data_IF_814553351047
#
_entry.id   IF_814553351047
#
_cell.length_a   1.000
_cell.length_b   1.000
_cell.length_c   1.000
_cell.angle_alpha   90.00
_cell.angle_beta   90.00
_cell.angle_gamma   90.00
#
_symmetry.space_group_name_H-M   'P 1'
#
loop_
_entity.id
_entity.type
_entity.pdbx_description
1 polymer ?
#
# COMPACT_ATOMS: atom_id res chain seq x y z
N UNK A 1 7.97 5.07 -5.88
CA UNK A 1 8.98 4.90 -6.71
C UNK A 1 8.91 3.27 -7.58
N UNK A 2 8.04 2.20 -7.46
CA UNK A 2 8.29 1.21 -8.52
C UNK A 2 7.36 1.34 -9.44
N UNK A 3 5.71 2.29 -9.08
CA UNK A 3 4.99 2.63 -10.42
C UNK A 3 5.80 3.68 -11.40
N UNK A 4 6.76 4.62 -10.74
CA UNK A 4 7.44 5.53 -11.53
C UNK A 4 8.14 4.56 -12.31
N UNK A 5 8.93 3.08 -11.89
CA UNK A 5 9.85 2.21 -12.31
C UNK A 5 8.99 1.91 -13.55
N UNK A 6 7.99 1.40 -13.38
CA UNK A 6 7.05 0.92 -14.31
C UNK A 6 6.34 2.10 -15.46
N UNK A 7 7.00 3.52 -15.62
CA UNK A 7 6.60 4.62 -16.40
C UNK A 7 5.43 5.44 -16.27
N UNK A 8 4.78 5.16 -14.86
CA UNK A 8 4.12 5.89 -14.24
C UNK A 8 4.38 7.45 -13.90
N UNK A 9 3.44 8.59 -14.37
CA UNK A 9 3.82 9.79 -13.61
C UNK A 9 2.76 9.57 -11.62
N UNK A 10 3.85 9.94 -11.08
CA UNK A 10 3.25 9.81 -9.84
C UNK A 10 3.09 11.02 -9.15
N UNK A 11 2.09 11.05 -8.09
CA UNK A 11 1.91 11.86 -7.26
C UNK A 11 1.49 11.52 -5.60
N UNK A 12 2.03 11.67 -4.30
CA UNK A 12 1.73 11.42 -3.67
C UNK A 12 1.14 11.91 -2.59
N UNK A 13 0.36 11.53 -1.46
CA UNK A 13 -0.69 12.19 -0.63
C UNK A 13 0.02 11.73 0.47
N UNK A 14 -0.56 12.18 1.44
CA UNK A 14 0.02 11.89 3.05
C UNK A 14 -0.61 13.19 4.07
N UNK A 15 -1.02 13.33 5.21
CA UNK A 15 -1.33 14.10 6.00
C UNK A 15 -0.04 14.52 6.91
N UNK A 16 0.99 14.09 7.00
CA UNK A 16 2.12 14.84 7.22
C UNK A 16 3.35 15.13 5.75
N UNK A 17 3.92 16.45 5.96
CA UNK A 17 4.68 16.51 5.41
C UNK A 17 5.65 15.26 5.21
N UNK A 18 6.13 14.89 3.86
CA UNK A 18 7.11 14.00 3.14
C UNK A 18 8.16 14.78 2.46
N UNK A 19 9.35 15.44 2.97
CA UNK A 19 10.12 15.78 1.90
C UNK A 19 11.34 15.12 1.59
N UNK A 20 11.47 14.25 1.57
CA UNK A 20 12.08 13.16 1.39
C UNK A 20 11.10 12.37 -0.51
N UNK A 21 9.92 12.27 -0.29
CA UNK A 21 9.15 11.93 -1.47
C UNK A 21 9.56 12.54 -2.97
N UNK A 22 9.84 11.89 -3.78
CA UNK A 22 10.84 11.94 -5.11
C UNK A 22 9.71 12.74 -5.88
N UNK A 23 8.28 12.49 -5.50
CA UNK A 23 7.41 13.12 -6.96
C UNK A 23 6.99 14.05 -6.30
N UNK A 24 5.63 14.65 -6.90
CA UNK A 24 4.84 15.87 -6.63
C UNK A 24 4.07 15.20 -5.20
N UNK A 25 4.02 15.81 -4.86
CA UNK A 25 3.15 15.88 -2.81
C UNK A 25 2.57 16.68 -2.86
N UNK A 26 1.26 16.38 -2.42
CA UNK A 26 -0.07 16.61 -1.55
C UNK A 26 0.12 16.30 -0.32
N UNK A 27 -0.11 17.91 0.32
CA UNK A 27 -0.50 17.48 2.30
C UNK A 27 -1.91 17.85 2.04
N UNK A 28 -2.52 15.96 1.84
CA UNK A 28 -4.05 16.57 2.07
C UNK A 28 -4.20 15.01 3.15
N UNK A 29 -5.34 15.53 3.27
CA UNK A 29 -6.21 14.06 4.69
C UNK A 29 -6.22 12.64 3.12
N UNK A 30 -6.25 11.37 2.90
CA UNK A 30 -6.23 10.46 2.31
C UNK A 30 -7.64 10.33 2.07
N UNK A 31 -8.67 10.42 2.83
CA UNK A 31 -10.10 10.17 2.64
C UNK A 31 -10.31 11.86 1.71
N UNK A 32 -9.88 12.94 2.16
CA UNK A 32 -9.79 13.75 1.21
C UNK A 32 -9.57 13.88 -0.36
N UNK A 33 -8.78 13.26 -0.22
CA UNK A 33 -7.95 13.18 -2.44
C UNK A 33 -8.27 12.14 -2.70
N UNK A 34 -9.20 11.00 -1.79
CA UNK A 34 -10.04 9.91 -2.77
C UNK A 34 -11.29 11.06 -2.73
N UNK A 35 -11.71 11.74 -2.28
CA UNK A 35 -13.31 11.98 -2.61
C UNK A 35 -12.94 13.29 -4.02
N UNK A 36 -11.65 14.10 -3.82
CA UNK A 36 -11.59 15.36 -4.33
C UNK A 36 -10.75 15.05 -5.55
N UNK A 37 -9.80 14.19 -5.78
CA UNK A 37 -9.17 13.98 -6.36
C UNK A 37 -8.50 12.47 -7.69
N UNK A 38 -9.18 11.44 -6.84
CA UNK A 38 -9.31 10.38 -7.26
C UNK A 38 -9.48 9.61 -9.25
N UNK A 39 -10.73 10.61 -9.38
CA UNK A 39 -10.73 10.59 -10.59
C UNK A 39 -10.26 11.28 -11.57
N UNK A 40 -8.97 12.13 -11.26
CA UNK A 40 -8.21 12.15 -12.33
C UNK A 40 -7.19 11.89 -12.42
N UNK A 41 -7.10 10.42 -11.68
CA UNK A 41 -6.03 9.44 -11.97
C UNK A 41 -6.29 8.05 -12.90
N UNK A 42 -5.11 7.27 -13.01
CA UNK A 42 -5.41 6.18 -13.65
C UNK A 42 -5.85 5.17 -12.94
N UNK A 43 -4.94 5.13 -11.81
CA UNK A 43 -4.06 4.02 -11.27
C UNK A 43 -4.38 4.98 -9.75
N UNK A 44 -5.10 4.44 -8.47
CA UNK A 44 -4.75 4.43 -7.07
C UNK A 44 -4.37 4.10 -6.40
N UNK A 45 -3.40 4.28 -5.56
CA UNK A 45 -2.75 2.66 -4.28
C UNK A 45 -3.10 3.61 -2.91
N UNK A 46 -3.32 2.53 -2.16
CA UNK A 46 -3.44 3.11 -0.85
C UNK A 46 -2.95 2.16 0.25
N UNK A 47 -2.44 2.58 1.05
CA UNK A 47 -1.85 1.73 2.15
C UNK A 47 -2.55 2.31 3.47
N UNK A 48 -4.16 2.20 3.82
CA UNK A 48 -4.62 2.53 4.71
C UNK A 48 -3.98 2.02 6.02
N UNK A 49 -3.96 3.00 7.24
CA UNK A 49 -3.31 2.43 8.76
C UNK A 49 -4.17 1.07 9.05
N UNK A 50 -3.90 0.17 9.51
CA UNK A 50 -4.34 -1.18 10.24
C UNK A 50 -3.75 -1.69 11.16
N UNK A 51 -3.33 -0.70 11.75
CA UNK A 51 -2.55 -1.24 13.49
C UNK A 51 -3.31 -1.90 14.66
N UNK A 52 -4.47 -2.33 14.57
CA UNK A 52 -5.29 -3.48 15.53
C UNK A 52 -4.83 -4.74 15.06
N UNK A 53 -4.02 -5.13 14.24
CA UNK A 53 -3.95 -6.11 13.52
C UNK A 53 -2.48 -7.06 13.47
N UNK A 54 -1.01 -5.28 13.60
CA UNK A 54 0.12 -6.05 13.33
C UNK A 54 0.32 -6.89 14.74
N UNK A 55 1.36 -8.08 14.33
CA UNK A 55 2.23 -9.15 15.10
C UNK A 55 2.53 -8.33 16.20
N UNK A 56 3.89 -6.68 15.88
CA UNK A 56 4.24 -5.98 16.80
C UNK A 56 2.92 -5.46 17.84
N UNK A 57 1.84 -5.28 17.81
CA UNK A 57 0.96 -4.66 18.58
C UNK A 57 0.59 -5.94 19.89
N UNK A 58 0.51 -6.94 19.63
CA UNK A 58 0.44 -8.04 20.63
C UNK A 58 0.90 -7.66 21.63
N UNK A 59 2.35 -7.39 21.72
CA UNK A 59 3.39 -7.51 22.95
C UNK A 59 2.92 -5.94 23.54
N UNK A 60 3.78 -4.75 22.83
CA UNK A 60 4.61 -3.34 23.69
C UNK A 60 2.67 -2.44 23.43
N UNK A 61 2.36 -2.63 23.08
CA UNK A 61 1.35 -1.50 22.83
C UNK A 61 0.05 -1.61 23.20
N UNK A 62 -0.57 -2.28 24.25
CA UNK A 62 -1.87 -2.78 24.65
C UNK A 62 -2.37 -1.49 25.30
N UNK A 63 -3.43 -1.10 24.80
CA UNK A 63 -4.33 0.10 25.23
C UNK A 63 -4.50 1.34 24.10
N UNK A 64 -3.56 1.33 22.84
CA UNK A 64 -3.94 2.56 21.91
C UNK A 64 -5.51 1.74 21.14
N UNK A 65 -5.70 3.06 21.15
CA UNK A 65 -7.12 3.26 20.14
C UNK A 65 -6.38 3.22 19.01
N UNK A 66 -6.81 2.12 17.51
CA UNK A 66 -6.60 2.66 16.62
C UNK A 66 -7.59 2.57 15.57
N UNK A 67 -6.95 3.35 14.61
CA UNK A 67 -8.20 4.09 13.42
C UNK A 67 -8.19 2.77 12.49
N UNK A 68 -9.28 1.93 11.97
CA UNK A 68 -9.34 1.48 11.07
C UNK A 68 -9.78 2.03 9.69
N UNK A 69 -9.25 2.28 8.94
CA UNK A 69 -9.56 3.18 7.54
C UNK A 69 -9.70 2.16 6.44
N UNK A 70 -8.97 0.93 6.80
CA UNK A 70 -10.01 -0.08 5.42
C UNK A 70 -11.20 -0.21 4.86
N UNK A 71 -12.23 -0.23 6.00
CA UNK A 71 -13.29 -0.24 4.92
C UNK A 71 -13.58 1.32 4.21
N UNK A 72 -13.34 2.41 4.62
CA UNK A 72 -13.77 3.68 4.23
C UNK A 72 -13.30 3.97 2.76
N UNK A 73 -11.67 3.10 3.03
CA UNK A 73 -10.73 3.72 1.62
C UNK A 73 -11.72 2.51 0.61
N UNK A 74 -11.48 1.64 0.70
CA UNK A 74 -12.73 0.55 -0.02
C UNK A 74 -13.66 0.93 -0.49
N UNK A 75 -15.07 1.36 0.28
CA UNK A 75 -15.55 2.06 -0.32
C UNK A 75 -15.50 3.26 -0.92
N UNK A 76 -14.72 4.17 -0.76
CA UNK A 76 -14.51 5.31 -1.23
C UNK A 76 -13.76 4.89 -3.12
N UNK A 77 -12.97 3.68 -2.96
CA UNK A 77 -12.65 3.00 -3.93
C UNK A 77 -13.80 2.88 -4.96
N UNK A 78 -14.04 2.03 -4.58
CA UNK A 78 -15.47 1.29 -4.90
C UNK A 78 -16.32 2.65 -5.66
N UNK A 79 -16.71 3.24 -4.96
CA UNK A 79 -17.63 4.33 -5.09
C UNK A 79 -17.50 5.01 -6.55
N UNK A 80 -15.77 5.36 -6.35
CA UNK A 80 -15.58 6.62 -7.02
C UNK A 80 -15.56 5.39 -8.96
N UNK A 81 -15.41 4.13 -8.64
CA UNK A 81 -15.19 3.67 -9.76
C UNK A 81 -13.52 3.68 -10.58
N UNK A 82 -13.07 3.97 -9.74
CA UNK A 82 -11.44 4.56 -10.85
C UNK A 82 -10.40 3.20 -10.14
N UNK A 83 -9.62 2.58 -11.28
CA UNK A 83 -8.90 1.43 -10.91
C UNK A 83 -8.14 1.74 -9.36
N UNK A 84 -7.65 0.73 -8.75
CA UNK A 84 -7.24 1.00 -7.07
C UNK A 84 -6.34 -0.51 -7.11
N UNK A 85 -5.55 0.06 -5.56
CA UNK A 85 -4.68 -1.13 -5.16
C UNK A 85 -4.79 -0.66 -3.77
N UNK A 86 -5.11 -1.58 -2.94
CA UNK A 86 -5.05 -1.99 -1.53
C UNK A 86 -3.86 -2.25 -0.98
N UNK A 87 -2.76 -1.70 -0.50
CA UNK A 87 -2.00 -2.68 0.42
C UNK A 87 -2.39 -2.97 1.59
N UNK A 88 -1.96 -4.14 2.18
CA UNK A 88 -1.56 -3.86 4.16
C UNK A 88 -0.83 -5.12 4.36
N UNK A 89 -0.49 -5.06 6.10
CA UNK A 89 0.22 -6.15 6.56
C UNK A 89 -0.77 -7.80 6.33
N UNK A 90 0.12 -8.68 6.40
CA UNK A 90 -0.72 -9.73 6.76
C UNK A 90 -1.47 -9.80 8.33
N UNK A 91 -2.79 -10.47 7.93
CA UNK A 91 -3.54 -9.79 9.16
C UNK A 91 -4.40 -8.85 9.21
N UNK A 92 -4.38 -7.91 8.20
CA UNK A 92 -4.91 -6.80 8.49
C UNK A 92 -6.69 -6.38 7.67
N UNK A 93 -7.35 -7.65 7.82
CA UNK A 93 -8.81 -7.96 7.07
C UNK A 93 -8.95 -8.09 5.75
N UNK A 94 -7.79 -7.65 4.80
CA UNK A 94 -7.49 -7.31 3.33
C UNK A 94 -7.93 -8.37 2.92
N UNK A 95 -8.67 -8.49 1.47
CA UNK A 95 -8.53 -9.72 0.60
C UNK A 95 -7.58 -9.81 -0.21
N UNK A 96 -6.78 -11.06 -0.29
CA UNK A 96 -5.60 -11.68 -0.58
C UNK A 96 -5.35 -11.83 -2.29
N UNK A 97 -5.80 -10.83 -2.68
CA UNK A 97 -5.67 -10.88 -4.39
C UNK A 97 -4.50 -11.22 -5.11
N UNK A 98 -3.06 -10.39 -4.72
CA UNK A 98 -2.22 -10.55 -4.96
C UNK A 98 -1.05 -10.78 -3.19
N UNK A 99 -0.07 -11.59 -3.58
CA UNK A 99 0.83 -11.75 -2.14
C UNK A 99 2.00 -11.45 -2.80
N UNK A 100 3.20 -10.47 -2.45
CA UNK A 100 4.35 -10.41 -2.24
C UNK A 100 5.37 -10.43 -1.46
N UNK A 101 6.50 -11.14 -1.50
CA UNK A 101 7.66 -11.11 -0.61
C UNK A 101 9.07 -10.69 -1.52
N UNK A 102 9.52 -10.03 -0.23
CA UNK A 102 10.79 -9.52 -0.93
C UNK A 102 11.75 -10.97 -1.39
N UNK A 103 11.47 -11.81 -1.55
CA UNK A 103 12.36 -13.41 -2.15
C UNK A 103 11.68 -13.44 -3.23
N UNK A 104 10.60 -13.31 -3.44
CA UNK A 104 10.25 -13.39 -5.32
C UNK A 104 11.49 -12.05 -6.25
N UNK A 105 12.13 -11.21 -5.47
CA UNK A 105 12.74 -10.05 -5.96
C UNK A 105 14.28 -10.40 -6.13
N UNK A 106 14.39 -11.24 -5.24
CA UNK A 106 15.97 -11.28 -4.72
C UNK A 106 16.23 -10.34 -3.41
N UNK A 107 15.38 -9.34 -3.01
CA UNK A 107 15.90 -9.07 -1.88
C UNK A 107 16.15 -9.22 -0.85
N UNK A 108 16.90 -8.52 0.13
CA UNK A 108 17.19 -9.12 1.41
C UNK A 108 16.70 -8.42 2.51
N UNK A 109 15.01 -8.87 2.27
CA UNK A 109 14.05 -8.59 3.17
C UNK A 109 13.17 -9.60 3.04
N UNK A 110 12.53 -10.22 3.86
CA UNK A 110 11.73 -11.23 4.17
C UNK A 110 10.48 -10.22 4.70
N UNK A 111 9.56 -9.38 4.14
CA UNK A 111 8.53 -8.57 4.02
C UNK A 111 7.26 -9.01 3.02
N UNK A 112 6.44 -9.66 3.68
CA UNK A 112 4.73 -10.56 2.60
C UNK A 112 4.19 -9.44 3.09
N UNK A 113 3.22 -8.70 2.03
CA UNK A 113 2.53 -7.89 1.77
C UNK A 113 1.10 -8.10 1.09
N UNK A 114 0.07 -7.93 1.10
CA UNK A 114 -1.10 -8.68 0.43
C UNK A 114 -1.13 -7.35 -0.17
N UNK A 115 -1.91 -7.73 -1.27
CA UNK A 115 -2.82 -6.69 -2.18
C UNK A 115 -3.93 -6.99 -2.63
N UNK A 116 -4.77 -5.92 -1.91
CA UNK A 116 -6.80 -6.05 -2.57
C UNK A 116 -6.54 -5.16 -3.55
N UNK A 117 -6.94 -5.71 -5.34
CA UNK A 117 -6.82 -4.75 -6.43
C UNK A 117 -8.52 -5.05 -6.78
N UNK A 118 -8.93 -3.98 -7.18
CA UNK A 118 -10.54 -3.87 -8.43
C UNK A 118 -9.95 -4.72 -10.12
N UNK A 119 -10.51 -5.92 -10.06
CA UNK A 119 -10.22 -6.85 -11.63
C UNK A 119 -10.92 -6.56 -12.11
N UNK A 120 -10.53 -5.69 -12.73
CA UNK A 120 -10.97 -5.01 -13.89
C UNK A 120 -10.52 -5.77 -15.38
N UNK A 121 -11.46 -6.57 -15.73
CA UNK A 121 -11.07 -7.79 -16.88
C UNK A 121 -9.72 -8.46 -16.69
N UNK A 122 -9.86 -8.76 -15.44
CA UNK A 122 -8.48 -10.21 -15.54
C UNK A 122 -8.40 -10.05 -13.77
N UNK A 123 -7.79 -11.32 -13.37
CA UNK A 123 -6.95 -11.45 -12.28
C UNK A 123 -5.54 -11.30 -12.26
N UNK A 124 -4.88 -10.66 -11.15
CA UNK A 124 -3.26 -10.41 -11.05
C UNK A 124 -3.13 -11.36 -11.11
N UNK A 125 -1.69 -11.94 -11.94
CA UNK A 125 -0.95 -13.02 -11.88
C UNK A 125 -0.24 -13.09 -11.06
N UNK A 126 0.01 -13.84 -9.79
CA UNK A 126 0.62 -14.26 -8.65
C UNK A 126 2.36 -14.63 -9.29
N UNK A 127 3.03 -14.14 -8.75
CA UNK A 127 4.18 -14.73 -9.09
C UNK A 127 4.58 -15.74 -7.85
N UNK A 128 5.79 -16.84 -8.60
CA UNK A 128 5.99 -17.97 -7.12
C UNK A 128 6.60 -17.65 -6.12
N UNK A 129 6.27 -18.26 -5.32
CA UNK A 129 6.67 -17.74 -3.81
C UNK A 129 7.98 -18.97 -3.74
N UNK A 130 9.07 -18.39 -3.66
CA UNK A 130 10.64 -18.90 -3.94
C UNK A 130 10.79 -19.26 -2.15
N UNK A 131 11.03 -20.65 -1.80
CA UNK A 131 11.47 -20.28 -0.12
C UNK A 131 12.96 -19.64 0.15
N UNK A 132 12.60 -19.25 1.51
CA UNK A 132 13.40 -18.55 1.97
C UNK A 132 14.81 -19.05 2.14
N UNK A 133 16.02 -18.55 2.07
CA UNK A 133 17.47 -18.86 2.07
C UNK A 133 17.85 -19.23 3.04
N UNK A 134 17.30 -18.78 3.99
CA UNK A 134 17.67 -18.68 5.41
C UNK A 134 16.78 -18.08 6.79
N UNK A 135 17.16 -17.07 7.81
CA UNK A 135 16.69 -16.39 9.13
C UNK A 135 16.62 -15.39 8.50
N UNK A 136 16.01 -14.43 9.60
CA UNK A 136 16.76 -13.01 9.14
C UNK A 136 17.86 -12.61 10.53
N UNK A 137 18.61 -11.66 10.09
CA UNK A 137 19.87 -11.44 11.22
C UNK A 137 19.02 -10.73 12.09
N UNK A 138 19.27 -11.30 13.33
CA UNK A 138 19.31 -10.35 15.10
C UNK A 138 18.49 -11.35 15.47
N UNK A 139 18.74 -10.82 17.32
CA UNK A 139 18.33 -11.70 18.50
C UNK A 139 17.14 -11.87 17.87
N UNK A 140 16.26 -13.68 18.29
CA UNK A 140 15.27 -13.84 18.46
C UNK A 140 15.06 -14.76 19.69
N UNK A 141 14.56 -14.42 20.73
CA UNK A 141 14.14 -15.29 21.98
C UNK A 141 15.47 -15.84 22.21
N UNK A 142 16.39 -14.99 22.62
CA UNK A 142 17.90 -15.22 23.38
C UNK A 142 18.57 -15.57 22.43
N UNK A 143 18.62 -16.20 20.89
CA UNK A 143 19.34 -16.36 20.44
C UNK A 143 19.60 -15.58 19.08
N UNK A 144 21.06 -15.73 18.79
CA UNK A 144 21.66 -15.01 17.63
C UNK A 144 21.11 -15.89 16.15
N UNK A 145 20.56 -15.47 15.37
CA UNK A 145 20.74 -15.91 13.85
C UNK A 145 21.71 -14.92 13.49
N UNK A 146 22.29 -15.52 12.35
CA UNK A 146 23.11 -15.03 11.38
C UNK A 146 22.61 -15.54 9.89
N UNK A 147 21.68 -14.41 8.85
CA UNK A 147 21.42 -14.80 7.97
C UNK A 147 21.06 -14.00 7.06
N UNK A 148 20.41 -14.24 5.60
CA UNK A 148 20.76 -13.47 4.68
C UNK A 148 19.87 -12.18 4.40
N UNK A 149 18.17 -11.96 5.65
CA UNK A 149 17.61 -11.28 5.57
C UNK A 149 17.80 -9.88 6.85
N UNK A 150 17.38 -8.69 6.42
CA UNK A 150 17.65 -7.71 7.61
C UNK A 150 16.09 -7.49 8.23
N UNK A 151 16.43 -7.16 9.56
CA UNK A 151 14.93 -6.92 9.97
C UNK A 151 14.75 -5.24 9.73
N UNK A 152 13.88 -5.02 8.57
CA UNK A 152 13.71 -3.44 8.59
C UNK A 152 12.60 -3.01 9.22
N UNK A 153 12.93 -2.33 10.60
CA UNK A 153 11.87 -2.11 11.66
C UNK A 153 12.94 -2.22 12.88
N UNK A 154 12.35 -1.04 13.67
CA UNK A 154 12.86 -0.95 15.11
C UNK A 154 14.41 -0.65 15.39
N UNK A 155 15.33 -0.47 16.44
CA UNK A 155 16.77 -0.35 16.82
C UNK A 155 16.93 -1.15 17.34
N UNK A 156 18.75 -1.67 17.53
CA UNK A 156 19.22 -2.54 18.52
C UNK A 156 18.87 -4.01 18.01
N UNK A 157 19.66 -4.92 17.95
CA UNK A 157 19.78 -6.28 18.66
C UNK A 157 19.62 -7.10 17.32
N UNK A 158 20.65 -6.27 16.49
CA UNK A 158 21.26 -6.89 14.80
C UNK A 158 20.19 -6.36 14.03
N UNK A 159 19.00 -5.47 14.02
CA UNK A 159 18.23 -4.88 13.16
C UNK A 159 19.07 -4.31 12.14
N UNK A 160 18.84 -4.32 11.17
CA UNK A 160 19.26 -3.13 9.68
C UNK A 160 19.47 -1.94 10.31
N UNK A 161 20.93 -1.21 9.96
CA UNK A 161 20.88 -0.13 9.94
C UNK A 161 20.25 0.65 8.51
N UNK A 162 20.13 2.15 8.65
CA UNK A 162 19.27 2.67 8.05
C UNK A 162 20.34 2.14 6.32
N UNK A 163 21.40 2.06 5.92
CA UNK A 163 22.46 1.75 4.59
C UNK A 163 21.84 0.13 4.52
N UNK A 164 21.72 -0.78 5.29
CA UNK A 164 21.38 -2.18 4.89
C UNK A 164 19.75 -2.13 5.08
N UNK A 165 19.01 -0.88 5.30
CA UNK A 165 17.50 -1.41 4.87
C UNK A 165 17.34 -0.51 3.26
N UNK A 166 18.44 0.47 3.03
CA UNK A 166 18.01 0.87 1.96
C UNK A 166 18.53 -0.36 0.95
N UNK A 167 19.63 -0.94 0.84
CA UNK A 167 19.95 -1.68 0.03
C UNK A 167 18.97 -2.93 0.11
N UNK A 168 18.87 -2.91 0.89
CA UNK A 168 17.69 -4.75 1.02
C UNK A 168 16.44 -4.52 0.77
N UNK A 169 15.76 -3.19 0.95
CA UNK A 169 14.68 -3.10 -0.12
C UNK A 169 14.93 -2.27 -1.46
N UNK A 170 15.81 -2.07 -1.57
CA UNK A 170 16.23 -1.06 -2.77
C UNK A 170 15.41 0.53 -2.49
N UNK A 171 15.45 0.89 -1.81
CA UNK A 171 15.47 2.22 -1.39
C UNK A 171 16.23 3.24 -1.36
N UNK A 172 16.31 4.66 -1.88
CA UNK A 172 17.67 4.68 -1.71
C UNK A 172 17.42 6.39 -2.09
N UNK A 173 16.13 7.15 -1.78
CA UNK A 173 15.65 8.59 -2.20
C UNK A 173 15.57 8.70 -0.43
N UNK A 174 15.55 7.96 0.51
CA UNK A 174 14.68 8.22 1.82
C UNK A 174 16.27 7.56 2.47
N UNK A 175 16.85 8.54 4.10
CA UNK A 175 17.47 8.09 4.88
C UNK A 175 16.89 7.91 6.05
N UNK A 176 15.66 8.59 6.33
CA UNK A 176 14.48 8.43 7.33
C UNK A 176 14.11 7.33 7.55
N UNK A 177 14.81 6.67 8.57
CA UNK A 177 14.61 5.43 9.53
C UNK A 177 12.98 4.96 9.28
N UNK A 178 12.11 5.67 9.70
CA UNK A 178 10.87 5.87 9.53
C UNK A 178 10.01 5.22 8.24
N UNK A 179 10.52 6.28 7.43
CA UNK A 179 10.17 6.04 5.90
C UNK A 179 10.53 4.58 5.64
N UNK A 180 11.50 4.09 5.84
CA UNK A 180 12.37 2.57 5.70
C UNK A 180 11.82 1.91 6.23
N UNK A 181 10.85 1.67 7.54
CA UNK A 181 9.91 0.64 8.12
C UNK A 181 8.71 0.74 7.95
N UNK A 182 8.28 2.03 7.52
CA UNK A 182 6.66 1.90 6.96
C UNK A 182 6.76 1.30 5.59
N UNK A 183 7.52 1.62 4.55
CA UNK A 183 7.71 1.56 2.97
C UNK A 183 7.64 -0.11 2.45
N UNK A 184 6.85 -0.10 1.30
CA UNK A 184 7.03 -1.23 0.59
C UNK A 184 8.26 -1.38 -0.46
N UNK A 185 9.08 -2.69 -0.60
CA UNK A 185 9.72 -2.20 -1.70
C UNK A 185 9.38 -2.32 -3.12
N UNK A 186 10.41 -1.11 -4.19
CA UNK A 186 9.43 -0.54 -5.31
C UNK A 186 9.26 -2.17 -6.09
N UNK A 187 10.40 -2.91 -6.00
CA UNK A 187 9.82 -4.09 -7.01
C UNK A 187 8.51 -4.45 -6.90
N UNK A 188 7.45 -4.17 -5.62
CA UNK A 188 6.23 -4.88 -5.39
C UNK A 188 5.44 -3.59 -6.49
N UNK A 189 5.77 -2.41 -6.32
CA UNK A 189 4.68 -1.60 -7.04
C UNK A 189 5.15 -1.70 -8.59
N UNK A 190 6.36 -1.67 -8.85
CA UNK A 190 6.66 -2.17 -9.87
C UNK A 190 6.08 -3.23 -10.88
N UNK A 191 6.14 -4.19 -10.20
CA UNK A 191 5.21 -5.58 -10.85
C UNK A 191 3.82 -5.13 -11.04
N UNK A 192 3.28 -4.45 -10.02
CA UNK A 192 1.93 -4.01 -9.97
C UNK A 192 1.81 -3.43 -11.17
N UNK A 193 2.16 -2.40 -11.34
CA UNK A 193 2.26 -1.30 -12.98
C UNK A 193 2.23 -2.49 -13.70
N UNK A 194 3.60 -2.78 -13.78
CA UNK A 194 3.74 -3.65 -15.41
C UNK A 194 2.39 -4.32 -15.51
N UNK A 195 2.09 -5.00 -14.97
CA UNK A 195 0.65 -5.83 -14.56
C UNK A 195 -0.26 -4.81 -15.29
N UNK A 196 -0.76 -3.94 -15.04
CA UNK A 196 -1.82 -3.06 -15.04
C UNK A 196 -1.72 -2.22 -16.52
N UNK A 197 -0.16 -2.24 -17.18
CA UNK A 197 0.00 -1.39 -18.38
C UNK A 197 0.04 -2.90 -19.68
N UNK A 198 -0.30 -4.02 -18.76
CA UNK A 198 -0.07 -5.23 -19.96
C UNK A 198 -1.76 -4.74 -21.05
N UNK A 199 -0.81 -5.88 -22.25
CA UNK A 199 -2.37 -5.19 -23.05
C UNK A 199 -3.70 -6.70 -22.84
N UNK A 200 -4.78 -6.12 -22.27
CA UNK A 200 -5.42 -6.81 -21.93
C UNK A 200 -5.36 -7.06 -20.71
N UNK A 201 -4.70 -6.84 -19.58
CA UNK A 201 -4.42 -6.63 -18.08
C UNK A 201 -5.50 -5.48 -17.58
N UNK A 202 -5.29 -5.75 -16.28
CA UNK A 202 -6.33 -5.08 -15.53
C UNK A 202 -6.92 -3.68 -16.04
N UNK A 203 -5.65 -2.59 -16.07
CA UNK A 203 -5.69 -1.47 -16.97
C UNK A 203 -6.53 -1.08 -17.89
N UNK A 204 -6.29 -2.37 -19.04
CA UNK A 204 -6.91 -2.16 -20.50
C UNK A 204 -8.51 -1.69 -19.98
N UNK A 205 -9.35 -1.89 -19.23
CA UNK A 205 -10.52 -1.88 -19.07
C UNK A 205 -11.34 -0.14 -19.17
N UNK A 206 -12.54 0.37 -19.78
CA UNK A 206 -13.28 1.58 -20.16
C UNK A 206 -13.68 1.63 -17.97
N UNK A 207 -13.22 2.54 -18.03
CA UNK A 207 -13.64 3.10 -16.38
C UNK A 207 -15.62 3.18 -16.42
N UNK A 208 -15.62 1.77 -15.65
CA UNK A 208 -17.18 1.71 -15.71
C UNK A 208 -17.84 2.54 -15.03
N UNK A 209 -19.41 3.00 -15.27
CA UNK A 209 -19.99 3.61 -14.36
C UNK A 209 -20.12 2.97 -12.62
N UNK A 210 -19.44 3.92 -11.69
CA UNK A 210 -19.75 3.42 -10.90
C UNK A 210 -21.38 2.91 -10.16
N UNK A 211 -21.06 1.83 -9.34
CA UNK A 211 -21.95 1.55 -8.87
C UNK A 211 -22.91 2.30 -7.68
N UNK A 212 -23.52 3.38 -7.79
CA UNK A 212 -23.65 4.30 -7.34
C UNK A 212 -24.64 3.96 -6.02
N UNK A 213 -25.50 2.67 -6.01
CA UNK A 213 -26.39 2.43 -4.61
C UNK A 213 -26.47 0.88 -4.09
N UNK A 214 -25.82 1.03 -2.93
CA UNK A 214 -26.49 1.89 -1.81
C UNK A 214 -25.41 3.06 -1.55
N UNK A 215 -25.33 4.52 -1.66
CA UNK A 215 -24.78 5.40 -1.35
C UNK A 215 -23.76 4.91 0.45
N UNK A 216 -22.55 5.05 0.31
CA UNK A 216 -21.22 4.75 1.56
C UNK A 216 -21.75 5.43 2.54
N UNK A 217 -22.01 5.22 4.00
CA UNK A 217 -21.80 6.62 4.72
C UNK A 217 -21.02 7.40 4.87
N UNK A 218 -20.07 7.03 4.52
CA UNK A 218 -18.77 7.90 4.64
C UNK A 218 -18.63 9.16 3.39
N UNK A 219 -19.85 8.34 2.17
CA UNK A 219 -19.68 9.77 1.23
C UNK A 219 -20.65 9.97 1.79
N UNK A 220 -21.93 10.05 2.28
CA UNK A 220 -23.02 10.73 2.48
C UNK A 220 -23.19 12.01 3.28
N UNK A 221 -22.14 12.51 3.77
CA UNK A 221 -22.22 14.00 4.42
C UNK A 221 -21.63 15.12 3.60
N UNK A 222 -21.45 14.34 2.44
CA UNK A 222 -20.28 14.95 1.20
C UNK A 222 -21.16 15.16 -0.01
N UNK A 223 -22.28 14.76 -0.27
CA UNK A 223 -23.07 14.86 -1.10
C UNK A 223 -24.45 15.43 -0.96
N UNK A 224 -25.11 16.85 -1.79
CA UNK A 224 -26.59 16.80 -1.73
C UNK A 224 -27.04 16.69 -2.69
N UNK A 225 -28.76 17.19 -2.78
CA UNK A 225 -29.53 16.90 -3.94
C UNK A 225 -28.94 18.30 -4.64
N UNK A 226 -29.02 18.18 -6.44
CA UNK A 226 -29.20 19.90 -6.79
C UNK A 226 -30.27 19.84 -7.05
N UNK A 227 -31.12 21.25 -7.64
CA UNK A 227 -32.68 21.36 -7.71
C UNK A 227 -33.20 20.58 -8.40
N UNK A 228 -32.57 20.05 -9.59
CA UNK A 228 -33.70 18.77 -10.53
C UNK A 228 -33.04 17.87 -9.71
N UNK A 229 -32.99 17.19 -8.68
CA UNK A 229 -32.81 16.23 -7.70
C UNK A 229 -31.45 15.63 -7.45
N UNK A 230 -30.83 15.81 -8.45
CA UNK A 230 -29.77 14.56 -8.68
C UNK A 230 -28.62 14.74 -7.27
N UNK A 231 -28.13 13.68 -7.00
CA UNK A 231 -27.08 13.38 -6.53
C UNK A 231 -25.76 14.31 -6.82
N UNK A 232 -25.01 15.54 -6.18
CA UNK A 232 -24.17 16.03 -6.38
C UNK A 232 -22.87 16.06 -5.59
N UNK A 233 -21.60 15.54 -5.39
CA UNK A 233 -20.62 16.43 -4.50
C UNK A 233 -20.98 17.90 -4.29
N UNK A 234 -20.52 18.17 -3.10
CA UNK A 234 -20.68 19.30 -2.67
C UNK A 234 -19.33 20.47 -2.37
#
# INVERSE_FOLDING_TARGET
MGYHRAGFEVVGVDIRPRPNYPFQFILLDALEAMRELCQEFDLVHASPPCQPHTALTKGTNFGRQYIDLLPQMRELCTWYGVPWVIENVPGAGIRRDLTLCGEMFGLGVIRHRYFEINWWGGEPEQPEHIAHRGPVRGWRHGVWRDGPYIAAYGRGGGKGTVAEMQDAMDIHWTDVHEELTEAIPPAYTEYIGRQFQRPGGWGSVQRGEPDTEPIPECIRPYLKHSPEGRLVSV
#
